data_IF_024507004979
#
_entry.id   IF_024507004979
#
_cell.length_a   1.000
_cell.length_b   1.000
_cell.length_c   1.000
_cell.angle_alpha   90.00
_cell.angle_beta   90.00
_cell.angle_gamma   90.00
#
_symmetry.space_group_name_H-M   'P 1'
#
loop_
_entity.id
_entity.type
_entity.pdbx_description
1 polymer ?
#
# COMPACT_ATOMS: atom_id res chain seq x y z
N UNK A 1 24.28 5.82 13.57
CA UNK A 1 23.21 6.67 13.17
C UNK A 1 22.37 7.28 13.98
N UNK A 2 22.83 7.90 15.37
CA UNK A 2 22.01 8.58 15.98
C UNK A 2 21.43 9.53 15.58
N UNK A 3 19.50 9.24 15.51
CA UNK A 3 18.81 10.37 14.97
C UNK A 3 17.43 10.48 15.12
N UNK A 4 16.58 11.33 15.27
CA UNK A 4 14.94 11.13 15.78
C UNK A 4 14.60 11.45 14.16
N UNK A 5 13.70 10.18 14.13
CA UNK A 5 12.98 10.38 12.80
C UNK A 5 11.47 10.16 13.31
N UNK A 6 10.73 10.14 12.09
CA UNK A 6 9.36 10.89 12.61
C UNK A 6 8.30 10.03 11.53
N UNK A 7 7.47 9.08 11.54
CA UNK A 7 6.29 8.99 11.19
C UNK A 7 5.36 10.08 11.09
N UNK A 8 4.66 10.60 10.05
CA UNK A 8 3.60 11.73 9.67
C UNK A 8 2.69 11.25 9.24
N UNK A 9 1.52 11.51 10.29
CA UNK A 9 0.40 10.68 10.48
C UNK A 9 -0.73 11.99 9.98
N UNK A 10 -1.76 11.91 9.65
CA UNK A 10 -2.86 12.84 9.20
C UNK A 10 -4.25 11.71 9.70
N UNK A 11 -5.47 12.67 9.74
CA UNK A 11 -6.52 12.18 10.13
C UNK A 11 -7.95 12.35 9.46
N UNK A 12 -8.54 11.59 9.23
CA UNK A 12 -9.72 12.43 8.51
C UNK A 12 -11.06 11.38 9.55
N UNK A 13 -11.46 12.05 10.65
CA UNK A 13 -12.76 11.87 11.39
C UNK A 13 -13.72 11.54 10.65
N UNK A 14 -15.02 10.56 11.13
CA UNK A 14 -16.31 10.84 10.39
C UNK A 14 -16.87 11.82 11.08
N UNK A 15 -18.43 12.31 10.23
CA UNK A 15 -19.00 13.33 10.66
C UNK A 15 -19.62 13.12 11.98
N UNK A 16 -20.32 13.96 12.69
CA UNK A 16 -20.44 13.91 13.73
C UNK A 16 -22.06 13.02 13.91
N UNK A 17 -22.52 12.67 13.30
CA UNK A 17 -23.36 11.55 13.15
C UNK A 17 -22.80 10.07 12.84
N UNK A 18 -21.94 10.13 12.70
CA UNK A 18 -21.11 8.72 12.69
C UNK A 18 -20.19 8.61 13.57
N UNK A 19 -19.99 9.26 14.45
CA UNK A 19 -18.58 9.69 15.49
C UNK A 19 -19.12 8.57 16.67
N UNK A 20 -20.32 8.29 16.93
CA UNK A 20 -21.26 6.73 17.80
C UNK A 20 -20.56 5.33 17.15
N UNK A 21 -19.85 5.26 15.33
CA UNK A 21 -19.09 4.42 15.85
C UNK A 21 -18.42 3.74 15.97
N UNK A 22 -18.15 2.85 16.66
CA UNK A 22 -16.85 2.11 16.90
C UNK A 22 -16.30 1.38 16.51
N UNK A 23 -16.38 1.25 15.39
CA UNK A 23 -15.73 0.51 14.26
C UNK A 23 -14.24 1.25 14.19
N UNK A 24 -13.18 0.51 13.92
CA UNK A 24 -11.81 0.62 14.11
C UNK A 24 -11.33 1.48 12.91
N UNK A 25 -10.25 2.41 12.84
CA UNK A 25 -9.62 2.88 11.83
C UNK A 25 -9.21 1.53 10.83
N UNK A 26 -9.39 2.66 9.59
CA UNK A 26 -8.52 1.85 8.22
C UNK A 26 -6.94 2.74 8.13
N UNK A 27 -6.11 2.29 8.03
CA UNK A 27 -5.11 3.03 7.62
C UNK A 27 -4.74 2.62 6.68
N UNK A 28 -3.72 4.04 5.70
CA UNK A 28 -3.35 4.04 4.54
C UNK A 28 -2.08 4.61 4.84
N UNK A 29 -0.83 3.82 4.32
CA UNK A 29 0.72 4.30 4.07
C UNK A 29 0.98 4.02 3.02
N UNK A 30 2.01 5.04 2.93
CA UNK A 30 3.16 4.73 2.12
C UNK A 30 4.53 5.43 2.62
N UNK A 31 5.66 5.03 2.27
CA UNK A 31 6.71 5.36 2.91
C UNK A 31 7.48 6.41 2.39
N UNK A 32 8.02 7.52 2.89
CA UNK A 32 8.96 8.83 2.10
C UNK A 32 10.34 8.82 2.29
N UNK A 33 10.80 8.04 2.98
CA UNK A 33 12.40 7.39 2.38
C UNK A 33 12.86 7.17 1.49
N UNK A 34 13.75 7.32 0.59
CA UNK A 34 14.44 6.74 -0.47
C UNK A 34 15.37 5.92 -0.35
N UNK A 35 16.20 4.74 -1.02
CA UNK A 35 17.42 4.53 -1.31
C UNK A 35 18.56 5.92 -1.17
N UNK A 36 19.92 5.81 -0.96
CA UNK A 36 20.78 6.88 -1.07
C UNK A 36 20.84 6.48 -2.52
N UNK A 37 21.42 8.14 -3.36
CA UNK A 37 21.52 8.38 -4.85
C UNK A 37 20.33 7.70 -5.44
N UNK A 38 19.26 7.15 -4.84
CA UNK A 38 17.73 7.32 -6.09
C UNK A 38 17.27 8.37 -6.24
N UNK A 39 16.27 9.09 -7.13
CA UNK A 39 15.14 10.19 -6.57
C UNK A 39 13.98 9.55 -6.55
N UNK A 40 13.59 8.24 -6.01
CA UNK A 40 12.39 7.36 -5.61
C UNK A 40 10.96 8.17 -5.85
N UNK A 41 10.98 8.30 -7.27
CA UNK A 41 9.94 8.83 -7.93
C UNK A 41 8.88 7.64 -7.47
N UNK A 42 8.93 6.19 -8.46
CA UNK A 42 8.31 5.08 -7.95
C UNK A 42 8.29 4.65 -6.52
N UNK A 43 9.60 4.48 -6.06
CA UNK A 43 9.49 4.26 -5.18
C UNK A 43 10.76 5.23 -3.88
N UNK A 44 9.55 5.61 -3.15
CA UNK A 44 8.02 5.81 -3.12
C UNK A 44 7.31 6.95 -3.30
N UNK A 45 7.69 7.76 -3.80
CA UNK A 45 6.60 9.24 -3.91
C UNK A 45 5.18 9.02 -4.83
N UNK A 46 5.53 7.68 -5.33
CA UNK A 46 4.31 7.58 -6.02
C UNK A 46 3.17 6.91 -4.91
N UNK A 47 3.47 6.15 -4.53
CA UNK A 47 2.55 5.45 -3.39
C UNK A 47 2.26 6.79 -2.02
N UNK A 48 3.02 8.41 -1.98
CA UNK A 48 2.88 9.49 -1.32
C UNK A 48 1.69 10.02 -2.18
N UNK A 49 2.12 9.96 -2.91
CA UNK A 49 1.09 10.70 -4.10
C UNK A 49 -0.27 10.38 -4.06
N UNK A 50 -0.26 8.83 -4.56
CA UNK A 50 -1.63 8.49 -4.48
C UNK A 50 -2.66 8.28 -3.20
N UNK A 51 -1.51 8.48 -1.98
CA UNK A 51 -2.29 8.33 -0.61
C UNK A 51 -2.72 10.00 -0.27
N UNK A 52 -1.57 10.84 -0.44
CA UNK A 52 -2.45 12.49 -0.82
C UNK A 52 -3.56 12.61 -1.80
N UNK A 53 -3.77 11.82 -2.72
CA UNK A 53 -4.87 12.03 -3.69
C UNK A 53 -5.89 11.21 -2.89
N UNK A 54 -5.66 9.69 -2.38
CA UNK A 54 -6.89 9.48 -1.51
C UNK A 54 -7.89 10.27 -1.05
N UNK A 55 -6.56 11.02 -0.11
CA UNK A 55 -7.05 11.79 1.39
C UNK A 55 -7.76 13.18 0.78
N UNK A 56 -7.46 14.06 -0.44
CA UNK A 56 -7.83 14.81 -0.92
C UNK A 56 -8.96 14.44 -1.25
N UNK A 57 -9.98 13.03 -1.74
CA UNK A 57 -10.54 12.60 -2.69
C UNK A 57 -11.72 12.49 -1.46
N UNK A 58 -11.11 11.80 -0.17
CA UNK A 58 -12.19 11.82 1.03
C UNK A 58 -12.31 12.91 1.99
N UNK A 59 -11.94 13.94 1.65
CA UNK A 59 -12.51 15.53 2.11
C UNK A 59 -13.56 15.61 1.58
N UNK A 60 -14.26 15.81 2.95
CA UNK A 60 -16.35 15.83 2.75
C UNK A 60 -16.63 14.85 2.24
N UNK A 61 -16.54 13.48 2.27
CA UNK A 61 -17.01 12.42 1.91
C UNK A 61 -17.54 11.85 3.24
N UNK A 62 -18.73 11.20 3.20
CA UNK A 62 -19.30 10.66 4.93
C UNK A 62 -18.69 9.35 5.15
N UNK A 63 -18.04 9.57 5.96
CA UNK A 63 -17.03 8.24 6.14
C UNK A 63 -17.30 8.11 7.75
N UNK A 64 -17.76 5.99 7.55
CA UNK A 64 -18.31 5.80 8.60
C UNK A 64 -18.05 5.37 9.74
N UNK A 65 -16.33 5.54 9.62
CA UNK A 65 -15.05 5.26 10.25
C UNK A 65 -14.06 6.28 10.08
N UNK A 66 -12.83 6.05 11.03
CA UNK A 66 -11.75 7.13 10.99
C UNK A 66 -10.49 6.72 9.71
N UNK A 67 -10.21 7.35 9.19
CA UNK A 67 -9.23 7.09 8.11
C UNK A 67 -8.10 7.78 8.66
N UNK A 68 -6.72 6.88 8.79
CA UNK A 68 -5.93 7.60 9.34
C UNK A 68 -5.03 7.18 7.78
N UNK A 69 -3.76 8.41 7.69
CA UNK A 69 -2.76 8.32 6.27
C UNK A 69 -1.75 8.60 7.53
N UNK A 70 -0.59 7.76 6.79
CA UNK A 70 0.46 7.77 7.52
C UNK A 70 1.89 7.35 6.64
N UNK A 71 2.47 8.78 6.39
CA UNK A 71 4.08 8.77 5.64
C UNK A 71 4.76 8.22 6.58
N UNK A 72 5.52 6.88 5.96
CA UNK A 72 6.49 6.13 7.14
C UNK A 72 7.68 6.61 6.90
N UNK A 73 8.51 6.55 8.04
CA UNK A 73 9.91 7.04 7.83
C UNK A 73 10.81 5.51 7.77
N UNK A 74 11.91 5.40 7.43
CA UNK A 74 12.78 4.05 7.62
C UNK A 74 12.38 2.88 7.24
N UNK A 75 11.77 2.73 5.74
CA UNK A 75 11.52 1.46 5.24
C UNK A 75 12.58 0.86 4.83
N UNK A 76 13.10 1.69 3.93
CA UNK A 76 14.27 1.30 3.54
C UNK A 76 15.99 1.22 4.27
N UNK A 77 15.47 0.98 5.58
CA UNK A 77 15.96 0.71 6.83
C UNK A 77 15.32 -0.51 7.87
N UNK A 78 15.17 -1.42 6.76
CA UNK A 78 14.30 -2.48 7.54
C UNK A 78 13.31 -2.23 8.40
N UNK A 79 12.41 -1.37 8.17
CA UNK A 79 11.15 -1.37 7.77
C UNK A 79 10.60 -0.05 9.90
N UNK A 80 11.63 0.05 9.73
CA UNK A 80 12.05 0.56 11.21
C UNK A 80 10.31 1.52 11.58
N UNK A 81 10.16 2.34 10.83
CA UNK A 81 9.13 3.37 11.04
C UNK A 81 7.78 2.91 11.34
N UNK A 82 6.96 1.58 10.39
CA UNK A 82 6.03 1.05 10.23
C UNK A 82 6.35 0.12 11.49
N UNK A 83 7.28 -0.92 11.81
CA UNK A 83 7.69 -1.61 13.55
C UNK A 83 7.26 -0.77 14.50
N UNK A 84 8.02 0.40 14.50
CA UNK A 84 7.72 1.11 15.48
C UNK A 84 6.35 1.76 16.20
N UNK A 85 5.33 2.26 15.00
CA UNK A 85 4.03 2.78 14.57
C UNK A 85 3.34 1.14 14.84
N UNK A 86 3.40 -0.07 14.64
CA UNK A 86 2.68 -1.31 14.71
C UNK A 86 2.72 -1.41 16.02
N UNK A 87 3.91 -1.72 16.67
CA UNK A 87 4.16 -2.07 18.03
C UNK A 87 3.31 -1.24 19.31
N UNK A 88 4.00 0.53 18.90
CA UNK A 88 2.88 1.11 19.36
C UNK A 88 1.04 0.74 19.64
N UNK A 89 0.46 0.09 18.38
CA UNK A 89 -0.77 0.13 18.48
C UNK A 89 -0.91 -0.93 19.15
N UNK A 90 0.03 -2.18 19.66
CA UNK A 90 -0.27 -3.28 19.94
C UNK A 90 0.18 -2.70 21.61
N UNK A 91 1.10 -2.07 22.36
CA UNK A 91 0.62 -1.86 23.32
C UNK A 91 -0.09 -1.01 23.82
N UNK A 92 -0.89 -0.21 23.09
CA UNK A 92 -2.00 0.50 22.97
C UNK A 92 -3.18 -0.38 23.52
N UNK A 93 -2.84 -1.51 22.80
CA UNK A 93 -4.45 -2.59 22.81
C UNK A 93 -5.34 -1.84 21.76
N UNK A 94 -5.02 -1.31 20.64
CA UNK A 94 -5.44 -0.26 19.70
C UNK A 94 -6.04 -1.13 18.58
N UNK A 95 -7.23 -1.68 18.35
CA UNK A 95 -7.85 -2.06 17.17
C UNK A 95 -7.81 -1.09 15.87
N UNK A 96 -7.45 -2.24 14.50
CA UNK A 96 -7.68 -1.70 13.02
C UNK A 96 -8.58 -2.13 12.36
N UNK A 97 -9.44 -1.75 11.49
CA UNK A 97 -9.81 -2.54 10.05
C UNK A 97 -9.01 -3.47 9.31
N UNK A 98 -7.85 -2.63 9.43
CA UNK A 98 -6.64 -2.47 8.35
C UNK A 98 -5.73 -1.61 7.66
N UNK A 99 -4.61 -2.30 7.27
CA UNK A 99 -3.66 -1.29 6.83
C UNK A 99 -3.89 -1.58 5.14
N UNK A 100 -3.69 -0.62 4.34
CA UNK A 100 -3.80 -0.36 2.97
C UNK A 100 -2.46 0.39 2.61
N UNK A 101 -1.00 -0.72 2.03
CA UNK A 101 0.50 -0.10 2.26
C UNK A 101 0.55 0.09 0.52
N UNK A 102 0.64 1.50 0.34
CA UNK A 102 1.17 1.50 -1.46
C UNK A 102 2.56 1.72 -1.31
N UNK A 103 3.08 0.65 -1.87
CA UNK A 103 4.27 0.54 -2.27
C UNK A 103 5.05 0.18 -4.05
N UNK A 104 5.38 0.99 -4.14
CA UNK A 104 5.71 1.11 -5.89
C UNK A 104 4.15 1.31 -6.43
N UNK A 105 3.90 2.36 -7.03
CA UNK A 105 2.19 2.31 -7.90
C UNK A 105 2.45 3.15 -9.17
N UNK A 106 3.92 3.34 -9.62
CA UNK A 106 3.39 4.22 -10.62
C UNK A 106 4.35 3.77 -11.78
N UNK A 107 4.34 2.76 -11.72
CA UNK A 107 5.42 2.19 -12.72
C UNK A 107 4.73 1.14 -14.05
N UNK A 108 4.26 1.19 -14.88
CA UNK A 108 3.67 0.41 -15.99
C UNK A 108 4.22 -0.17 -17.04
N UNK A 109 4.11 -1.27 -17.81
CA UNK A 109 5.17 -1.64 -19.45
C UNK A 109 3.89 -2.04 -20.09
N UNK A 110 3.15 -2.04 -21.11
CA UNK A 110 2.32 -2.71 -22.05
C UNK A 110 3.30 -3.87 -22.61
N UNK A 111 4.86 -4.02 -22.61
CA UNK A 111 5.37 -5.03 -23.65
C UNK A 111 5.57 -6.41 -22.85
N UNK A 112 5.08 -7.36 -23.90
CA UNK A 112 5.28 -8.91 -23.64
C UNK A 112 6.42 -9.09 -22.95
N UNK A 113 6.97 -9.53 -21.61
CA UNK A 113 7.80 -10.23 -20.84
C UNK A 113 8.10 -8.85 -19.80
N UNK A 114 7.46 -8.00 -20.02
CA UNK A 114 7.80 -6.35 -18.72
C UNK A 114 7.57 -7.16 -17.26
N UNK A 115 6.63 -8.23 -17.51
CA UNK A 115 6.92 -8.80 -15.86
C UNK A 115 7.81 -9.76 -15.54
N UNK A 116 8.06 -9.99 -14.69
CA UNK A 116 9.19 -11.46 -13.76
C UNK A 116 8.16 -11.50 -12.93
N UNK A 117 8.01 -13.01 -12.92
CA UNK A 117 7.06 -13.54 -11.55
C UNK A 117 8.75 -14.01 -10.92
N UNK A 118 8.58 -13.63 -9.52
CA UNK A 118 9.12 -14.31 -8.53
C UNK A 118 9.64 -15.75 -8.53
N UNK A 119 10.21 -16.60 -8.25
CA UNK A 119 10.42 -17.84 -7.81
C UNK A 119 9.44 -18.58 -7.39
N UNK A 120 8.68 -19.33 -7.05
CA UNK A 120 8.10 -19.94 -6.12
C UNK A 120 6.76 -19.78 -5.97
N UNK A 121 6.00 -18.55 -7.41
CA UNK A 121 4.76 -18.12 -6.99
C UNK A 121 3.72 -19.47 -7.14
N UNK A 122 2.49 -19.06 -6.38
CA UNK A 122 1.54 -20.27 -6.39
C UNK A 122 0.40 -19.63 -7.20
N UNK A 123 0.94 -18.86 -7.83
CA UNK A 123 -0.42 -18.04 -8.66
C UNK A 123 -0.02 -17.87 -10.27
N UNK A 124 -0.66 -17.53 -11.33
CA UNK A 124 -0.49 -17.29 -11.92
C UNK A 124 -0.14 -15.68 -12.52
N UNK A 125 1.10 -15.31 -12.88
CA UNK A 125 1.75 -14.09 -13.16
C UNK A 125 1.33 -13.96 -14.35
N UNK A 126 1.07 -12.36 -14.84
CA UNK A 126 0.66 -12.05 -16.56
C UNK A 126 2.74 -11.98 -16.86
N UNK A 127 2.56 -11.69 -18.18
CA UNK A 127 3.69 -11.49 -18.97
C UNK A 127 3.84 -10.03 -18.96
N UNK A 128 2.78 -9.06 -19.05
CA UNK A 128 2.41 -8.19 -19.12
C UNK A 128 1.83 -6.88 -18.08
N UNK A 129 3.35 -6.02 -17.83
CA UNK A 129 3.30 -5.66 -16.56
C UNK A 129 2.15 -4.10 -16.44
N UNK A 130 0.88 -4.52 -16.69
CA UNK A 130 0.02 -3.52 -16.61
C UNK A 130 -0.95 -3.49 -15.39
N UNK A 131 -1.08 -4.29 -14.49
CA UNK A 131 -1.76 -4.14 -13.69
C UNK A 131 -1.31 -4.06 -12.14
N UNK A 132 -2.37 -3.98 -11.09
CA UNK A 132 -1.76 -3.45 -9.58
C UNK A 132 -1.58 -4.91 -8.94
N UNK A 133 -0.73 -5.31 -8.43
CA UNK A 133 -0.36 -6.32 -7.14
C UNK A 133 -1.46 -6.01 -5.66
N UNK A 134 -2.06 -6.90 -5.44
CA UNK A 134 -3.03 -7.00 -4.36
C UNK A 134 -1.50 -7.93 -3.57
N UNK A 135 -1.51 -7.74 -2.19
CA UNK A 135 -0.38 -9.13 -1.59
C UNK A 135 -0.85 -8.67 0.05
N UNK A 136 -1.43 -9.94 0.39
CA UNK A 136 -2.43 -10.16 1.46
C UNK A 136 -2.05 -11.40 2.38
N UNK A 137 -2.36 -11.59 3.65
CA UNK A 137 -1.96 -12.88 4.30
C UNK A 137 -3.22 -13.37 4.59
N UNK A 138 -3.26 -14.43 4.67
CA UNK A 138 -4.82 -15.65 5.49
C UNK A 138 -5.68 -14.85 6.19
N UNK A 139 -5.27 -13.65 7.33
CA UNK A 139 -5.63 -13.15 8.06
C UNK A 139 -6.37 -11.59 7.81
N UNK A 140 -5.58 -11.14 6.19
CA UNK A 140 -6.07 -10.25 5.53
C UNK A 140 -7.02 -10.40 4.40
N UNK A 141 -7.23 -11.20 3.89
CA UNK A 141 -7.99 -11.93 3.05
C UNK A 141 -9.23 -11.14 2.81
N UNK A 142 -9.67 -10.74 4.03
CA UNK A 142 -11.19 -10.26 3.65
C UNK A 142 -10.87 -8.55 3.37
N UNK A 143 -9.86 -8.01 3.96
CA UNK A 143 -9.38 -7.06 3.46
C UNK A 143 -8.97 -6.74 1.82
N UNK A 144 -8.41 -7.85 1.55
CA UNK A 144 -8.08 -7.76 -0.28
C UNK A 144 -9.01 -7.92 -0.96
N UNK A 145 -10.73 -8.63 -0.55
CA UNK A 145 -11.71 -9.08 -1.43
C UNK A 145 -12.13 -7.50 -1.41
N UNK A 146 -12.43 -6.93 0.12
CA UNK A 146 -13.23 -6.13 -0.25
C UNK A 146 -12.41 -4.50 -1.04
N UNK A 147 -11.29 -5.04 -1.14
CA UNK A 147 -10.61 -3.56 -1.98
C UNK A 147 -10.66 -4.03 -3.64
N UNK A 148 -10.33 -5.35 -3.86
CA UNK A 148 -10.38 -5.45 -5.23
C UNK A 148 -12.51 -5.25 -5.72
N UNK A 149 -13.37 -5.56 -4.78
CA UNK A 149 -14.53 -5.11 -5.01
C UNK A 149 -14.81 -4.19 -5.02
N UNK A 150 -13.81 -2.81 -4.34
CA UNK A 150 -14.06 -1.55 -4.72
C UNK A 150 -13.59 -0.89 -5.95
N UNK A 151 -12.28 -1.79 -6.01
CA UNK A 151 -11.52 -1.11 -7.31
C UNK A 151 -12.60 -1.26 -8.80
N UNK A 152 -12.94 -2.99 -8.48
CA UNK A 152 -14.07 -3.35 -9.83
C UNK A 152 -15.11 -2.72 -10.31
N UNK A 153 -15.46 -1.75 -8.77
CA UNK A 153 -16.65 -0.82 -8.93
C UNK A 153 -16.64 0.51 -9.60
N UNK A 154 -15.29 1.05 -9.11
CA UNK A 154 -15.42 2.39 -9.12
C UNK A 154 -13.87 2.35 -10.09
N UNK A 155 -13.24 2.03 -10.10
CA UNK A 155 -11.78 1.74 -11.44
C UNK A 155 -11.64 0.00 -12.62
N UNK A 156 -12.73 0.07 -12.98
CA UNK A 156 -12.87 -1.09 -13.59
C UNK A 156 -11.66 -1.35 -14.45
N UNK A 157 -11.36 -0.29 -15.39
CA UNK A 157 -10.50 -0.34 -16.02
C UNK A 157 -8.51 -0.82 -15.39
N UNK A 158 -8.91 -0.87 -14.21
CA UNK A 158 -7.92 -0.88 -13.18
C UNK A 158 -7.37 -2.40 -13.04
N UNK A 159 -6.55 -3.29 -14.62
CA UNK A 159 -5.78 -4.53 -13.94
C UNK A 159 -5.38 -5.30 -12.62
N UNK A 160 -6.07 -6.49 -11.53
CA UNK A 160 -5.58 -6.62 -10.55
C UNK A 160 -5.35 -7.90 -10.36
N UNK A 161 -4.08 -8.18 -10.31
CA UNK A 161 -3.73 -9.61 -9.56
C UNK A 161 -3.42 -9.51 -8.07
N UNK A 162 -4.50 -10.47 -7.16
CA UNK A 162 -3.99 -10.70 -6.09
C UNK A 162 -3.51 -12.12 -5.22
N UNK A 163 -2.37 -11.96 -4.35
CA UNK A 163 -1.73 -13.05 -3.88
C UNK A 163 -2.13 -13.12 -2.18
N UNK A 164 -2.68 -14.29 -1.62
CA UNK A 164 -2.88 -14.22 -0.52
C UNK A 164 -2.10 -15.69 0.27
N UNK A 165 -1.27 -15.23 0.87
CA UNK A 165 0.00 -16.05 1.49
C UNK A 165 -0.55 -16.87 2.63
N UNK A 166 0.23 -18.02 2.80
CA UNK A 166 -0.03 -18.57 4.10
C UNK A 166 0.24 -17.74 5.57
N UNK A 167 0.59 -17.76 6.37
CA UNK A 167 0.95 -17.32 7.91
C UNK A 167 1.17 -15.23 7.76
N UNK A 168 2.72 -15.31 7.88
CA UNK A 168 3.10 -14.05 7.52
C UNK A 168 3.52 -13.86 6.50
N UNK A 169 3.40 -14.93 5.32
CA UNK A 169 4.44 -14.85 4.07
C UNK A 169 5.83 -15.51 4.18
N UNK A 170 6.28 -15.91 5.26
CA UNK A 170 7.68 -15.99 5.72
C UNK A 170 8.06 -17.61 4.39
N UNK A 171 7.64 -18.04 3.88
CA UNK A 171 8.14 -19.02 2.65
C UNK A 171 8.20 -18.91 1.46
N UNK A 172 7.56 -17.15 1.41
CA UNK A 172 7.70 -16.03 -0.19
C UNK A 172 8.12 -15.10 0.66
N UNK A 173 9.75 -14.61 0.83
CA UNK A 173 10.27 -13.24 1.56
C UNK A 173 9.89 -12.12 0.46
N UNK A 174 9.67 -12.54 -0.72
CA UNK A 174 9.79 -11.44 -1.73
C UNK A 174 7.77 -10.43 -1.40
N UNK A 175 7.14 -11.23 -0.54
CA UNK A 175 5.74 -10.77 -0.10
C UNK A 175 5.58 -10.11 1.20
N UNK A 176 6.97 -9.76 1.41
CA UNK A 176 6.95 -9.30 2.79
C UNK A 176 8.06 -7.97 2.69
N UNK A 177 8.03 -6.94 2.07
CA UNK A 177 9.21 -6.29 1.00
C UNK A 177 8.78 -5.33 1.58
N UNK A 178 7.80 -5.05 1.97
CA UNK A 178 6.98 -3.07 2.48
C UNK A 178 6.31 -2.89 3.99
N UNK A 179 6.05 -1.87 4.26
CA UNK A 179 5.41 -1.50 5.63
C UNK A 179 4.72 -2.63 6.34
N UNK A 180 3.91 -3.29 5.25
CA UNK A 180 2.66 -4.13 5.83
C UNK A 180 3.03 -5.57 6.57
N UNK A 181 4.37 -5.67 6.10
CA UNK A 181 4.85 -6.87 6.92
C UNK A 181 5.51 -6.74 8.51
N UNK A 182 5.42 -5.22 8.68
CA UNK A 182 5.18 -4.75 10.15
C UNK A 182 4.13 -4.72 10.66
N UNK A 183 2.81 -4.48 10.44
CA UNK A 183 1.52 -5.18 10.42
C UNK A 183 1.44 -6.21 10.81
N UNK A 184 1.78 -7.22 9.58
CA UNK A 184 1.52 -8.77 9.98
C UNK A 184 2.49 -9.21 11.55
N UNK A 185 3.67 -8.49 11.29
CA UNK A 185 4.26 -9.00 12.64
C UNK A 185 3.55 -8.79 13.98
N UNK A 186 2.87 -7.51 13.61
CA UNK A 186 2.02 -7.82 15.08
C UNK A 186 0.69 -8.28 15.21
N UNK A 187 0.20 -9.00 14.31
CA UNK A 187 -0.88 -9.70 14.45
C UNK A 187 -1.85 -8.56 13.62
N UNK A 188 -1.73 -7.16 12.98
CA UNK A 188 -2.62 -6.77 12.40
C UNK A 188 -3.05 -6.96 10.49
N UNK A 189 -4.20 -6.39 10.48
CA UNK A 189 -4.62 -7.24 8.80
C UNK A 189 -4.17 -6.02 8.29
N UNK A 190 -3.24 -6.47 7.61
CA UNK A 190 -2.65 -5.02 6.24
C UNK A 190 -2.84 -5.87 4.51
N UNK A 191 -2.72 -5.26 3.61
CA UNK A 191 -2.20 -5.51 2.12
C UNK A 191 -1.09 -4.33 1.65
N UNK A 192 -0.53 -4.84 0.84
CA UNK A 192 0.36 -4.28 0.21
C UNK A 192 -0.48 -4.16 -1.49
N UNK A 193 -0.74 -2.75 -2.43
CA UNK A 193 -0.90 -2.58 -3.12
C UNK A 193 0.55 -2.47 -4.00
N UNK A 194 0.83 -2.75 -5.32
CA UNK A 194 2.43 -2.79 -5.81
C UNK A 194 2.05 -2.46 -6.86
N UNK A 195 2.86 -1.92 -7.84
CA UNK A 195 3.14 -2.54 -9.41
C UNK A 195 4.39 -3.39 -9.35
N UNK A 196 4.71 -4.18 -8.28
CA UNK A 196 5.81 -5.60 -8.15
C UNK A 196 7.18 -4.85 -8.47
N UNK A 197 7.89 -3.58 -8.37
CA UNK A 197 8.77 -3.06 -8.24
C UNK A 197 9.91 -3.57 -9.15
N UNK A 198 11.02 -3.86 -8.63
CA UNK A 198 12.13 -4.50 -9.51
C UNK A 198 11.60 -5.99 -10.05
N UNK A 199 10.57 -6.44 -9.94
CA UNK A 199 10.14 -7.42 -10.70
C UNK A 199 9.27 -6.78 -12.38
N UNK A 200 9.30 -5.45 -12.24
CA UNK A 200 8.33 -4.85 -13.56
C UNK A 200 9.45 -3.55 -13.72
N UNK A 201 10.02 -2.83 -12.65
CA UNK A 201 10.25 -1.72 -13.33
C UNK A 201 11.85 -1.74 -13.18
N UNK A 202 12.92 -1.16 -14.16
CA UNK A 202 14.04 -1.59 -14.38
C UNK A 202 14.76 -0.14 -13.74
N UNK A 203 13.84 0.86 -13.53
CA UNK A 203 14.65 1.69 -12.95
C UNK A 203 14.71 1.94 -10.82
N UNK A 204 13.83 0.46 -10.55
CA UNK A 204 13.81 0.66 -9.05
C UNK A 204 15.13 0.49 -8.25
N UNK A 205 15.14 1.45 -7.41
CA UNK A 205 16.85 1.33 -6.75
C UNK A 205 17.40 2.13 -7.28
N UNK A 206 17.35 2.52 -8.40
CA UNK A 206 18.47 3.42 -9.27
C UNK A 206 18.30 5.13 -9.68
N UNK A 207 19.11 5.57 -10.02
CA UNK A 207 19.58 7.47 -10.30
C UNK A 207 18.55 7.29 -11.56
N UNK A 208 17.63 6.20 -12.11
CA UNK A 208 17.11 6.60 -13.11
C UNK A 208 15.46 6.56 -12.67
N UNK A 209 15.14 6.27 -11.32
CA UNK A 209 13.85 6.35 -10.95
C UNK A 209 13.39 7.78 -10.90
N UNK A 210 13.26 8.43 -11.89
CA UNK A 210 12.41 9.49 -12.10
C UNK A 210 10.96 9.57 -12.07
N UNK A 211 10.09 11.30 -12.10
CA UNK A 211 8.83 11.44 -12.69
C UNK A 211 8.69 11.22 -13.81
N UNK A 212 9.61 11.00 -14.97
CA UNK A 212 9.48 10.69 -16.42
C UNK A 212 9.04 9.36 -16.29
N UNK A 213 9.16 8.66 -15.54
CA UNK A 213 8.86 7.11 -15.77
C UNK A 213 7.98 6.49 -15.62
N UNK A 214 7.04 7.75 -14.76
CA UNK A 214 5.84 7.22 -14.03
C UNK A 214 4.79 7.24 -14.84
N UNK A 215 3.40 6.79 -14.95
CA UNK A 215 2.43 6.08 -15.43
C UNK A 215 1.54 6.99 -14.67
N UNK A 216 1.36 8.08 -14.74
CA UNK A 216 0.24 9.22 -13.84
C UNK A 216 -1.30 8.51 -14.21
N UNK A 217 -1.50 7.68 -15.47
CA UNK A 217 -2.84 7.39 -15.52
C UNK A 217 -3.24 6.36 -15.12
N UNK A 218 -2.22 5.42 -14.32
CA UNK A 218 -1.84 4.01 -13.57
C UNK A 218 -2.51 4.73 -12.42
N UNK A 219 -1.50 5.20 -11.86
CA UNK A 219 -1.57 6.26 -10.28
C UNK A 219 -3.09 6.84 -10.17
N UNK A 220 -3.40 7.40 -11.03
CA UNK A 220 -4.71 8.18 -11.17
C UNK A 220 -6.05 6.58 -10.68
N UNK A 221 -5.85 5.42 -11.39
CA UNK A 221 -7.03 4.17 -11.03
C UNK A 221 -6.86 4.00 -10.15
N UNK A 222 -5.30 3.54 -9.30
CA UNK A 222 -5.02 3.23 -8.00
C UNK A 222 -5.39 4.65 -7.16
N UNK A 223 -5.33 5.40 -7.25
CA UNK A 223 -6.20 6.62 -5.84
C UNK A 223 -7.73 6.73 -5.95
N UNK A 224 -8.21 6.55 -7.00
CA UNK A 224 -9.85 6.15 -7.47
C UNK A 224 -10.17 4.87 -6.84
N UNK A 225 -9.42 3.84 -6.83
CA UNK A 225 -9.59 2.04 -5.76
C UNK A 225 -9.12 2.42 -4.72
N UNK A 226 -8.16 2.64 -3.96
CA UNK A 226 -7.93 2.98 -3.10
C UNK A 226 -9.04 3.97 -1.75
N UNK A 227 -9.13 5.01 -2.40
CA UNK A 227 -10.73 6.01 -2.34
C UNK A 227 -11.88 5.31 -2.46
N UNK A 228 -12.24 4.23 -3.08
CA UNK A 228 -13.58 3.86 -2.95
C UNK A 228 -13.57 2.88 -2.29
N UNK A 229 -12.35 1.95 -1.94
CA UNK A 229 -11.98 0.85 -0.65
C UNK A 229 -12.46 1.85 0.79
N UNK A 230 -11.90 2.99 1.20
CA UNK A 230 -12.25 3.73 2.18
C UNK A 230 -13.37 4.25 2.86
N UNK A 231 -14.25 4.30 1.31
CA UNK A 231 -15.94 4.70 1.64
C UNK A 231 -16.56 2.87 1.81
N UNK A 232 -16.28 2.42 1.22
CA UNK A 232 -16.70 0.78 1.59
C UNK A 232 -16.49 -0.11 2.61
N UNK A 233 -15.14 -0.17 3.05
CA UNK A 233 -14.76 -0.79 4.00
C UNK A 233 -16.23 -0.32 5.53
#
# INVERSE_FOLDING_TARGET
MGGTYKNVLGTLRPGRAASRSSRPPLIIVAHYDTVQDTPGADDNASGLAVMLKAARNLRGASLAYEVRFIAMCLEEQDLLGSLAYAASLREANEEIAGAIVLECVGYTSDRIGSQIAPPGMPVTIPSVGDFLGIIANMASAGLAKSFEQAANREAAELKTVSLVVPAKGEQLPDTRRSDHAAFWHYGYPALMLTDTGNFRNPHYHRPTDTFETLDLTFMQRVARAVTAAAISM
#
